data_IF_743521612087
#
_entry.id   IF_743521612087
#
_cell.length_a   1.000
_cell.length_b   1.000
_cell.length_c   1.000
_cell.angle_alpha   90.00
_cell.angle_beta   90.00
_cell.angle_gamma   90.00
#
_symmetry.space_group_name_H-M   'P 1'
#
loop_
_entity.id
_entity.type
_entity.pdbx_description
1 polymer ?
#
# COMPACT_ATOMS: atom_id res chain seq x y z
N UNK A 1 7.22 -22.38 1.35
CA UNK A 1 6.80 -21.75 2.34
C UNK A 1 6.33 -20.16 2.62
N UNK A 2 4.92 -19.53 2.97
CA UNK A 2 5.39 -18.43 3.08
C UNK A 2 5.39 -17.85 4.53
N UNK A 3 6.87 -17.11 3.86
CA UNK A 3 6.96 -15.93 5.34
C UNK A 3 6.49 -15.13 6.14
N UNK A 4 6.48 -15.36 7.37
CA UNK A 4 5.25 -14.29 8.16
C UNK A 4 6.45 -13.36 9.28
N UNK A 5 5.39 -12.12 9.59
CA UNK A 5 6.00 -11.53 10.37
C UNK A 5 5.15 -10.71 11.48
N UNK A 6 5.97 -10.84 13.02
CA UNK A 6 5.32 -10.69 13.96
C UNK A 6 4.78 -8.97 13.65
N UNK A 7 2.96 -8.46 14.07
CA UNK A 7 2.36 -7.75 13.81
C UNK A 7 3.69 -6.55 14.67
N UNK A 8 3.49 -6.54 15.72
CA UNK A 8 4.67 -5.73 16.78
C UNK A 8 5.85 -5.56 15.46
N UNK A 9 6.49 -6.44 14.60
CA UNK A 9 7.55 -5.59 14.12
C UNK A 9 6.32 -5.36 12.49
N UNK A 10 5.93 -5.49 12.07
CA UNK A 10 4.89 -4.69 10.77
C UNK A 10 3.94 -3.32 10.75
N UNK A 11 3.77 -3.32 12.40
CA UNK A 11 2.72 -2.56 12.41
C UNK A 11 4.21 -0.83 12.62
N UNK A 12 5.42 -0.67 12.82
CA UNK A 12 6.30 0.20 12.79
C UNK A 12 6.73 0.22 10.58
N UNK A 13 6.56 -0.72 10.59
CA UNK A 13 7.15 -0.47 9.12
C UNK A 13 6.06 -0.69 8.46
N UNK A 14 5.12 -0.31 8.21
CA UNK A 14 3.68 -0.01 8.30
C UNK A 14 3.20 1.32 8.15
N UNK A 15 3.28 1.99 9.41
CA UNK A 15 3.54 3.74 9.76
C UNK A 15 4.69 4.12 9.01
N UNK A 16 6.04 3.70 8.96
CA UNK A 16 7.19 4.40 8.19
C UNK A 16 6.75 4.28 6.72
N UNK A 17 6.25 3.35 6.22
CA UNK A 17 6.02 3.35 4.52
C UNK A 17 4.38 4.32 4.35
N UNK A 18 3.26 4.15 5.54
CA UNK A 18 2.38 5.49 5.27
C UNK A 18 3.41 6.92 5.52
N UNK A 19 3.76 7.11 5.90
CA UNK A 19 4.45 8.66 6.45
C UNK A 19 5.34 8.67 4.78
N UNK A 20 6.04 7.87 4.43
CA UNK A 20 6.82 7.95 2.79
C UNK A 20 5.81 8.39 1.71
N UNK A 21 4.49 7.60 1.65
CA UNK A 21 3.87 7.83 0.44
C UNK A 21 2.66 8.68 0.90
N UNK A 22 2.23 9.59 2.32
CA UNK A 22 1.44 10.20 2.55
C UNK A 22 1.49 11.46 1.52
N UNK A 23 2.37 12.18 1.56
CA UNK A 23 2.49 13.53 0.06
C UNK A 23 2.20 13.17 -1.05
N UNK A 24 2.04 12.17 -1.51
CA UNK A 24 1.92 11.56 -2.72
C UNK A 24 0.54 11.02 -2.83
N UNK A 25 -0.61 11.30 -1.80
CA UNK A 25 -1.91 10.37 -1.64
C UNK A 25 -2.67 11.70 -1.37
N UNK A 26 -4.32 11.33 -1.66
CA UNK A 26 -5.37 12.46 -1.13
C UNK A 26 -5.83 11.50 -0.34
N UNK A 27 -5.34 10.25 0.51
CA UNK A 27 -5.69 9.39 0.96
C UNK A 27 -5.28 8.23 1.43
N UNK A 28 -4.74 7.71 2.61
CA UNK A 28 -3.81 6.17 2.18
C UNK A 28 -4.22 5.78 3.71
N UNK A 29 -4.76 4.22 3.33
CA UNK A 29 -4.95 3.75 5.11
C UNK A 29 -4.27 2.17 4.66
N UNK A 30 -3.95 1.88 6.18
CA UNK A 30 -3.22 0.18 6.50
C UNK A 30 -4.50 -0.54 6.05
N UNK A 31 -4.85 -1.54 5.49
CA UNK A 31 -5.49 -2.73 5.22
C UNK A 31 -5.33 -3.74 5.50
N UNK A 32 -6.01 -5.03 5.30
CA UNK A 32 -5.21 -6.40 5.23
C UNK A 32 -5.55 -6.95 7.03
N UNK A 33 -4.61 -7.91 7.18
CA UNK A 33 -4.23 -8.35 8.25
C UNK A 33 -3.76 -7.37 9.43
N UNK A 34 -2.98 -6.58 8.73
CA UNK A 34 -2.47 -5.11 10.06
C UNK A 34 -3.66 -4.38 10.39
N UNK A 35 -4.63 -3.61 9.44
CA UNK A 35 -5.87 -2.87 10.13
C UNK A 35 -6.47 -3.86 11.32
N UNK A 36 -6.77 -5.24 10.84
CA UNK A 36 -7.79 -5.68 11.77
C UNK A 36 -6.81 -6.34 12.83
N UNK A 37 -5.58 -5.67 13.19
CA UNK A 37 -4.98 -6.51 14.37
C UNK A 37 -4.99 -7.94 14.47
N UNK A 38 -5.21 -9.02 13.46
CA UNK A 38 -5.54 -9.89 13.75
C UNK A 38 -4.69 -11.09 14.86
N UNK A 39 -5.45 -11.62 15.58
CA UNK A 39 -4.94 -12.14 16.95
C UNK A 39 -4.18 -13.19 16.68
N UNK A 40 -3.75 -13.96 15.17
CA UNK A 40 -2.12 -14.45 14.81
C UNK A 40 -1.46 -13.77 14.52
N UNK A 41 -0.77 -13.35 16.12
CA UNK A 41 0.77 -12.26 16.06
C UNK A 41 1.25 -12.25 14.67
N UNK A 42 1.34 -13.00 13.71
CA UNK A 42 1.89 -13.37 12.62
C UNK A 42 1.06 -12.49 11.07
N UNK A 43 1.81 -11.48 10.64
CA UNK A 43 1.46 -11.24 8.83
C UNK A 43 2.08 -11.47 7.97
N UNK A 44 1.07 -11.66 6.72
CA UNK A 44 2.06 -12.36 5.71
C UNK A 44 2.39 -11.38 4.98
N UNK A 45 2.18 -10.05 4.74
CA UNK A 45 2.16 -8.74 4.30
C UNK A 45 1.76 -7.83 4.64
N UNK A 46 2.01 -6.55 4.18
CA UNK A 46 1.57 -5.18 4.56
C UNK A 46 0.57 -4.95 3.76
N UNK A 47 -0.79 -4.34 3.03
CA UNK A 47 -1.56 -3.80 1.93
C UNK A 47 -2.22 -2.63 2.51
N UNK A 48 -2.23 -1.46 1.63
CA UNK A 48 -2.66 -0.29 2.04
C UNK A 48 -3.77 0.09 0.80
N UNK A 49 -4.67 0.82 1.25
CA UNK A 49 -5.60 1.22 0.46
C UNK A 49 -5.25 2.74 0.04
N UNK A 50 -5.20 3.04 -1.00
CA UNK A 50 -4.58 4.35 -1.53
C UNK A 50 -5.61 5.15 -2.17
N UNK A 51 -5.84 6.79 -2.52
CA UNK A 51 -6.26 7.66 -3.34
C UNK A 51 -4.97 8.22 -3.25
N UNK A 52 -4.50 8.63 -4.83
CA UNK A 52 -3.47 8.63 -5.12
C UNK A 52 -3.42 10.22 -5.53
N UNK A 53 -3.07 11.18 -4.95
CA UNK A 53 -3.36 12.92 -5.33
C UNK A 53 -2.22 13.01 -6.92
N UNK A 54 -3.56 13.22 -8.23
CA UNK A 54 -3.61 13.37 -9.09
C UNK A 54 -2.42 15.13 -9.40
N UNK A 55 -1.63 14.86 -10.24
CA UNK A 55 -0.75 15.77 -10.44
C UNK A 55 -1.10 16.13 -12.00
N UNK A 56 -1.36 17.64 -11.94
CA UNK A 56 -2.61 18.19 -13.56
C UNK A 56 -0.86 18.62 -14.48
N UNK A 57 0.30 18.77 -14.00
CA UNK A 57 1.05 18.60 -14.98
C UNK A 57 1.70 16.90 -15.35
N UNK A 58 1.10 16.03 -15.38
CA UNK A 58 1.38 14.79 -15.75
C UNK A 58 -0.32 14.29 -16.82
N UNK A 59 0.33 13.90 -17.48
CA UNK A 59 -1.03 13.45 -18.46
C UNK A 59 -1.46 12.37 -17.45
N UNK A 60 -2.81 12.01 -17.81
CA UNK A 60 -3.79 11.63 -17.06
C UNK A 60 -4.05 10.34 -17.49
N UNK A 61 -3.04 9.96 -18.46
CA UNK A 61 -3.17 8.46 -19.06
C UNK A 61 -1.37 7.82 -19.02
N UNK A 62 -0.90 7.31 -18.25
CA UNK A 62 -0.16 6.09 -18.53
C UNK A 62 -0.86 4.78 -18.45
N UNK A 63 -1.23 4.65 -19.66
CA UNK A 63 -1.95 3.17 -20.00
C UNK A 63 -0.73 2.08 -19.78
N UNK A 64 -0.78 1.35 -18.70
CA UNK A 64 0.09 0.51 -17.93
C UNK A 64 0.07 -0.99 -19.10
N UNK A 65 -1.22 -1.00 -20.00
CA UNK A 65 -1.25 -1.91 -20.69
C UNK A 65 -1.33 -1.22 -22.23
N UNK A 66 -0.32 -0.91 -23.63
CA UNK A 66 -0.03 -0.50 -24.57
C UNK A 66 -1.50 -0.99 -25.29
N UNK A 67 -2.26 0.09 -25.76
CA UNK A 67 -3.52 -0.69 -26.66
C UNK A 67 -3.00 -0.71 -27.78
N UNK A 68 -1.54 -1.47 -27.78
CA UNK A 68 -1.17 -1.93 -29.44
C UNK A 68 -1.78 -3.29 -29.43
N UNK A 69 -2.73 -3.39 -30.67
CA UNK A 69 -3.04 -4.50 -31.18
C UNK A 69 -1.80 -5.29 -31.59
N UNK A 70 -1.90 -6.52 -32.36
CA UNK A 70 -1.12 -7.48 -32.59
C UNK A 70 -0.68 -7.57 -34.02
#
# INVERSE_FOLDING_TARGET
MKTKMRLSRAWPLANKIQMELEPACERIEKAGSVRRASPKDDVGDIEFVIIPRLRSDLPAQISLFSDEPP
#
